data_IF_631536216400
#
_entry.id   IF_631536216400
#
_cell.length_a   1.000
_cell.length_b   1.000
_cell.length_c   1.000
_cell.angle_alpha   90.00
_cell.angle_beta   90.00
_cell.angle_gamma   90.00
#
_symmetry.space_group_name_H-M   'P 1'
#
loop_
_entity.id
_entity.type
_entity.pdbx_description
1 polymer ?
#
# COMPACT_ATOMS: atom_id res chain seq x y z
N UNK A 1 -22.50 5.79 12.66
CA UNK A 1 -21.41 6.70 13.20
C UNK A 1 -20.67 6.27 12.05
N UNK A 2 -20.69 7.77 10.85
CA UNK A 2 -19.65 7.71 10.11
C UNK A 2 -18.34 7.93 11.02
N UNK A 3 -17.48 6.97 10.88
CA UNK A 3 -15.80 7.07 11.54
C UNK A 3 -15.86 8.64 11.12
N UNK A 4 -15.26 9.28 12.14
CA UNK A 4 -14.28 11.10 12.30
C UNK A 4 -13.14 10.87 11.71
N UNK A 5 -12.13 10.07 10.94
CA UNK A 5 -10.90 9.83 10.93
C UNK A 5 -10.36 10.27 9.44
N UNK A 6 -11.01 10.19 8.60
CA UNK A 6 -10.24 11.06 7.29
C UNK A 6 -10.73 12.37 7.06
N UNK A 7 -10.16 13.38 7.16
CA UNK A 7 -10.65 14.29 6.33
C UNK A 7 -9.71 14.69 4.86
N UNK A 8 -9.01 13.51 4.53
CA UNK A 8 -8.57 13.79 3.62
C UNK A 8 -9.24 13.62 2.19
N UNK A 9 -9.30 14.12 0.87
CA UNK A 9 -10.47 13.48 0.23
C UNK A 9 -10.22 12.12 -0.40
N UNK A 10 -11.09 11.53 -0.50
CA UNK A 10 -11.06 10.32 -1.16
C UNK A 10 -11.60 10.45 -2.28
N UNK A 11 -11.42 9.57 -3.15
CA UNK A 11 -12.10 9.80 -4.57
C UNK A 11 -12.03 7.46 -5.03
N UNK A 12 -13.20 7.33 -5.10
CA UNK A 12 -13.36 6.06 -5.83
C UNK A 12 -13.07 5.78 -7.32
N UNK A 13 -12.21 5.07 -7.64
CA UNK A 13 -12.31 4.79 -9.01
C UNK A 13 -11.71 3.43 -9.04
N UNK A 14 -12.94 2.36 -9.07
CA UNK A 14 -12.55 1.08 -8.94
C UNK A 14 -12.40 0.11 -10.18
N UNK A 15 -11.18 -0.53 -9.81
CA UNK A 15 -10.14 -1.50 -10.46
C UNK A 15 -11.18 -2.61 -10.80
N UNK A 16 -11.14 -3.14 -11.89
CA UNK A 16 -11.39 -4.88 -11.91
C UNK A 16 -10.59 -6.16 -11.22
N UNK A 17 -9.19 -5.70 -11.15
CA UNK A 17 -8.01 -6.29 -10.78
C UNK A 17 -8.11 -6.64 -9.44
N UNK A 18 -8.94 -7.84 -8.70
CA UNK A 18 -9.58 -8.18 -7.76
C UNK A 18 -10.15 -9.53 -7.39
N UNK A 19 -9.87 -10.56 -6.34
CA UNK A 19 -10.84 -11.99 -6.60
C UNK A 19 -12.07 -11.57 -6.25
N UNK A 20 -13.13 -12.02 -6.76
CA UNK A 20 -14.63 -11.30 -6.33
C UNK A 20 -14.98 -12.30 -5.30
N UNK A 21 -14.11 -13.19 -4.65
CA UNK A 21 -14.59 -13.50 -3.10
C UNK A 21 -14.23 -12.98 -2.27
N UNK A 22 -15.24 -12.54 -1.31
CA UNK A 22 -14.93 -11.91 0.19
C UNK A 22 -14.34 -12.26 0.79
N UNK A 23 -13.01 -11.85 1.58
CA UNK A 23 -12.44 -12.34 2.76
C UNK A 23 -13.14 -12.21 3.90
N UNK A 24 -12.87 -13.08 5.03
CA UNK A 24 -13.45 -12.20 6.74
C UNK A 24 -12.25 -11.21 7.39
N UNK A 25 -12.85 -9.93 7.78
CA UNK A 25 -12.48 -9.12 7.88
C UNK A 25 -11.06 -9.70 8.99
N UNK A 26 -10.77 -11.17 9.35
CA UNK A 26 -9.80 -11.71 10.57
C UNK A 26 -8.85 -12.10 9.75
N UNK A 27 -8.93 -12.50 8.36
CA UNK A 27 -7.69 -13.03 7.59
C UNK A 27 -7.26 -11.52 6.66
N UNK A 28 -7.26 -10.56 7.24
CA UNK A 28 -6.17 -9.37 6.70
C UNK A 28 -5.48 -8.95 8.18
N UNK A 29 -4.08 -9.23 7.78
CA UNK A 29 -3.61 -9.45 8.82
C UNK A 29 -1.70 -8.49 8.52
N UNK A 30 -1.85 -8.19 7.37
CA UNK A 30 -0.71 -7.49 6.24
C UNK A 30 -0.63 -5.86 6.00
N UNK A 31 -0.06 -5.07 6.14
CA UNK A 31 -0.25 -3.59 5.15
C UNK A 31 0.97 -3.95 4.41
N UNK A 32 1.07 -3.51 3.48
CA UNK A 32 2.10 -3.38 2.73
C UNK A 32 2.43 -2.19 1.52
N UNK A 33 3.53 -1.77 1.68
CA UNK A 33 3.52 -0.57 0.79
C UNK A 33 4.08 -0.76 -0.54
N UNK A 34 3.54 -0.13 -1.12
CA UNK A 34 4.16 0.11 -2.70
C UNK A 34 4.22 1.67 -3.18
N UNK A 35 5.19 1.88 -3.87
CA UNK A 35 5.40 2.78 -5.21
C UNK A 35 4.85 2.65 -6.48
N UNK A 36 4.07 3.13 -7.28
CA UNK A 36 3.69 3.03 -8.73
C UNK A 36 4.60 2.55 -9.16
N UNK A 37 5.70 3.13 -9.53
CA UNK A 37 7.18 2.85 -10.60
C UNK A 37 6.17 3.66 -12.06
N UNK A 38 5.82 4.87 -11.76
CA UNK A 38 5.35 5.28 -13.23
C UNK A 38 5.56 6.67 -13.19
N UNK A 39 5.67 7.21 -14.81
CA UNK A 39 6.16 8.49 -14.73
C UNK A 39 4.86 9.51 -14.09
N UNK A 40 4.19 8.93 -14.75
CA UNK A 40 2.90 9.87 -14.03
C UNK A 40 1.63 9.68 -13.42
N UNK A 41 1.40 9.95 -12.45
CA UNK A 41 0.00 9.73 -11.77
C UNK A 41 -1.25 9.26 -12.44
N UNK A 42 -1.40 9.86 -13.74
CA UNK A 42 -2.28 9.53 -14.69
C UNK A 42 -2.39 8.06 -15.58
N UNK A 43 -0.69 7.76 -15.39
CA UNK A 43 -0.54 6.71 -16.17
C UNK A 43 -0.75 5.20 -15.04
N UNK A 44 -0.26 5.64 -14.04
CA UNK A 44 -0.53 4.65 -12.70
C UNK A 44 -1.46 4.87 -12.42
N UNK A 45 -2.62 5.43 -12.28
CA UNK A 45 -4.45 4.82 -12.40
C UNK A 45 -4.78 4.31 -13.65
N UNK A 46 -4.09 4.50 -14.62
CA UNK A 46 -4.88 4.24 -15.72
C UNK A 46 -4.57 2.41 -15.59
N UNK A 47 -3.04 2.07 -15.20
CA UNK A 47 -2.68 1.09 -15.25
C UNK A 47 -3.33 -0.41 -13.66
N UNK A 48 -3.48 0.18 -13.21
CA UNK A 48 -4.23 -0.13 -11.58
C UNK A 48 -5.96 -0.01 -12.05
N UNK A 49 -6.25 0.37 -13.10
CA UNK A 49 -7.85 0.20 -13.43
C UNK A 49 -7.96 -0.57 -14.69
N UNK A 50 -7.09 -0.56 -15.30
CA UNK A 50 -7.02 -1.35 -16.56
C UNK A 50 -7.23 -2.98 -16.02
N UNK A 51 -7.96 -3.86 -16.95
CA UNK A 51 -8.50 -5.22 -16.67
C UNK A 51 -6.83 -6.05 -17.07
N UNK A 52 -6.30 -5.93 -18.28
CA UNK A 52 -4.93 -6.22 -18.79
C UNK A 52 -3.96 -6.12 -17.99
N UNK A 53 -3.92 -5.33 -17.40
CA UNK A 53 -2.77 -4.88 -16.57
C UNK A 53 -2.89 -5.94 -15.19
N UNK A 54 -3.88 -6.63 -14.97
CA UNK A 54 -3.64 -7.77 -14.08
C UNK A 54 -2.90 -7.42 -12.60
N UNK A 55 -3.13 -5.85 -12.47
CA UNK A 55 -2.61 -5.35 -10.95
C UNK A 55 -3.65 -4.47 -10.35
N UNK A 56 -3.56 -4.19 -9.13
CA UNK A 56 -4.38 -3.17 -8.26
C UNK A 56 -4.06 -3.23 -6.97
N UNK A 57 -4.33 -2.06 -6.24
CA UNK A 57 -4.02 -2.41 -5.34
C UNK A 57 -5.63 -1.50 -4.82
N UNK A 58 -5.21 -1.71 -2.95
CA UNK A 58 -6.54 -1.15 -2.06
C UNK A 58 -6.74 0.01 -2.38
N UNK A 59 -5.60 0.46 -2.35
CA UNK A 59 -5.78 2.12 -2.18
C UNK A 59 -4.25 2.68 -3.30
N UNK A 60 -4.57 4.33 -3.85
CA UNK A 60 -3.58 4.82 -4.20
C UNK A 60 -3.30 6.65 -3.61
N UNK A 61 -1.91 6.47 -2.47
CA UNK A 61 -1.86 7.83 -2.84
C UNK A 61 -1.70 8.87 -3.17
N UNK A 62 -1.72 10.29 -3.57
CA UNK A 62 -1.63 10.88 -4.97
C UNK A 62 -0.20 11.60 -4.15
N UNK A 63 0.13 12.54 -5.64
CA UNK A 63 1.43 13.41 -5.12
C UNK A 63 0.63 14.41 -3.94
N UNK A 64 -0.46 14.94 -4.51
CA UNK A 64 -1.26 15.98 -3.51
C UNK A 64 -1.66 15.33 -2.21
N UNK A 65 -1.31 14.42 -1.88
CA UNK A 65 -1.98 13.44 -0.55
C UNK A 65 -3.99 12.76 -0.64
N UNK A 66 -4.35 13.56 -1.72
CA UNK A 66 -5.47 12.49 -1.92
C UNK A 66 -5.49 11.15 -2.15
N UNK A 67 -6.10 10.50 -1.79
CA UNK A 67 -6.89 9.40 -1.22
C UNK A 67 -7.56 8.42 -2.71
N UNK A 68 -6.91 7.65 -3.36
CA UNK A 68 -7.95 6.78 -4.27
C UNK A 68 -8.16 5.38 -4.25
N UNK A 69 -9.72 5.14 -3.85
CA UNK A 69 -10.04 3.67 -3.42
C UNK A 69 -10.10 2.79 -4.90
N UNK A 70 -9.24 2.09 -4.77
CA UNK A 70 -9.43 0.89 -5.80
C UNK A 70 -9.98 -0.61 -5.55
N UNK A 71 -9.65 -0.74 -4.62
CA UNK A 71 -10.72 -2.25 -4.32
C UNK A 71 -11.09 -1.82 -2.76
N UNK A 72 -12.29 -2.87 -2.54
CA UNK A 72 -12.59 -2.35 -1.18
C UNK A 72 -12.27 -3.64 -0.42
N UNK A 73 -11.93 -2.89 1.00
CA UNK A 73 -10.86 -4.01 1.70
C UNK A 73 -11.27 -5.47 2.06
N UNK A 74 -12.30 -5.67 1.90
CA UNK A 74 -13.22 -7.50 1.90
C UNK A 74 -12.61 -7.81 0.70
N UNK A 75 -12.42 -7.32 -0.22
CA UNK A 75 -11.76 -8.08 -1.52
C UNK A 75 -10.13 -8.22 -1.58
N UNK A 76 -9.95 -9.06 -2.47
CA UNK A 76 -8.61 -9.28 -2.56
C UNK A 76 -7.67 -8.66 -3.49
N UNK A 77 -7.26 -7.51 -3.56
CA UNK A 77 -6.34 -6.86 -4.80
C UNK A 77 -5.64 -7.09 -5.06
N UNK A 78 -4.71 -7.30 -6.45
CA UNK A 78 -3.64 -8.12 -6.82
C UNK A 78 -2.47 -7.17 -7.08
N UNK A 79 -1.52 -6.83 -6.10
CA UNK A 79 -0.43 -6.33 -6.02
C UNK A 79 0.73 -6.72 -5.07
N UNK A 80 0.49 -8.15 -4.87
CA UNK A 80 1.71 -8.40 -4.20
C UNK A 80 2.11 -9.61 -5.21
N UNK A 81 1.75 -9.90 -5.91
CA UNK A 81 2.35 -11.21 -6.63
C UNK A 81 2.68 -12.42 -5.72
N UNK A 82 3.56 -13.06 -6.36
CA UNK A 82 4.41 -14.04 -5.87
C UNK A 82 5.29 -13.31 -5.18
N UNK A 83 4.79 -14.09 -3.63
CA UNK A 83 5.03 -13.11 -2.54
C UNK A 83 5.18 -13.91 -1.32
N UNK A 84 6.31 -13.91 -0.36
CA UNK A 84 6.72 -14.80 1.10
C UNK A 84 6.64 -13.93 2.30
N UNK A 85 6.24 -14.01 3.44
CA UNK A 85 6.88 -13.44 4.62
C UNK A 85 6.52 -14.01 5.82
N UNK A 86 7.75 -15.12 6.31
CA UNK A 86 7.83 -16.14 7.10
C UNK A 86 7.70 -17.25 6.49
N UNK A 87 6.31 -18.23 7.04
CA UNK A 87 5.69 -19.15 6.40
C UNK A 87 4.61 -18.63 5.80
N UNK A 88 3.91 -17.77 5.45
CA UNK A 88 2.92 -16.92 4.72
C UNK A 88 3.59 -16.81 3.14
N UNK A 89 2.74 -17.25 2.61
CA UNK A 89 2.66 -17.39 1.16
C UNK A 89 1.13 -16.75 0.40
N UNK A 90 1.42 -15.84 -0.35
CA UNK A 90 0.61 -15.83 -1.35
C UNK A 90 -0.34 -14.27 -0.66
N UNK A 91 0.50 -13.01 -0.34
CA UNK A 91 0.25 -12.29 0.40
C UNK A 91 -1.11 -11.52 0.26
N UNK A 92 -1.74 -11.29 -1.03
CA UNK A 92 -2.87 -10.91 -1.94
C UNK A 92 -3.86 -11.22 -1.00
N UNK A 93 -3.72 -12.59 -0.35
CA UNK A 93 -5.26 -13.25 0.40
C UNK A 93 -5.49 -12.55 1.91
N UNK A 94 -4.21 -11.82 2.44
CA UNK A 94 -4.03 -11.58 3.71
C UNK A 94 -3.77 -10.26 4.03
N UNK A 95 -3.54 -9.40 3.01
CA UNK A 95 -3.02 -7.81 2.80
C UNK A 95 -3.76 -6.85 2.82
N UNK A 96 -3.48 -5.54 2.97
CA UNK A 96 -4.28 -4.09 2.51
C UNK A 96 -2.90 -3.99 1.86
N UNK A 97 -3.07 -3.84 0.43
CA UNK A 97 -1.94 -2.80 -0.43
C UNK A 97 -1.85 -1.53 -0.37
N UNK A 98 -0.82 -0.70 0.24
CA UNK A 98 -1.17 1.27 -0.79
C UNK A 98 -0.42 1.31 -1.46
N UNK A 99 -0.43 1.95 -2.66
CA UNK A 99 0.35 2.94 -3.50
C UNK A 99 0.38 3.61 -3.14
N UNK A 100 2.00 4.31 -3.47
CA UNK A 100 2.09 5.62 -3.78
C UNK A 100 2.89 6.28 -4.68
N UNK A 101 2.31 7.32 -5.38
CA UNK A 101 2.71 7.85 -6.88
C UNK A 101 4.35 8.41 -6.53
N UNK A 102 4.52 7.67 -6.99
CA UNK A 102 6.31 7.75 -7.35
C UNK A 102 7.09 7.47 -8.64
N UNK A 103 8.00 8.11 -9.51
CA UNK A 103 8.15 7.43 -10.88
C UNK A 103 9.01 5.82 -10.28
N UNK A 104 9.44 6.09 -8.98
CA UNK A 104 10.42 4.54 -8.99
C UNK A 104 11.79 4.59 -9.37
N UNK A 105 12.14 3.58 -8.92
CA UNK A 105 14.20 3.83 -9.70
C UNK A 105 13.92 3.71 -11.20
N UNK A 106 13.47 3.33 -11.91
CA UNK A 106 13.39 2.85 -13.59
C UNK A 106 12.91 4.62 -14.27
N UNK A 107 12.43 5.55 -12.89
CA UNK A 107 11.80 6.61 -14.23
C UNK A 107 11.98 7.55 -12.99
N UNK A 108 13.24 7.66 -12.38
CA UNK A 108 13.91 8.93 -11.86
C UNK A 108 13.06 9.20 -10.42
N UNK A 109 13.11 8.05 -9.54
CA UNK A 109 13.40 7.99 -7.82
C UNK A 109 13.16 8.98 -7.58
N UNK A 110 12.12 9.66 -6.66
CA UNK A 110 12.58 10.60 -5.76
C UNK A 110 12.16 10.81 -4.34
N UNK A 111 11.97 11.53 -3.67
CA UNK A 111 12.00 11.22 -2.16
C UNK A 111 9.95 11.45 -2.02
N UNK A 112 9.31 10.80 -1.71
CA UNK A 112 7.86 11.12 -1.10
C UNK A 112 7.75 12.50 -0.20
N UNK A 113 6.36 12.91 -0.94
CA UNK A 113 6.20 14.34 -0.63
C UNK A 113 5.92 14.79 0.80
N UNK A 114 5.89 15.76 1.38
CA UNK A 114 5.54 15.49 3.08
C UNK A 114 3.46 15.29 2.86
N UNK A 115 2.90 15.65 1.96
CA UNK A 115 1.12 15.82 2.08
C UNK A 115 0.94 14.08 1.76
N UNK A 116 1.98 13.33 1.05
CA UNK A 116 1.54 11.96 0.77
C UNK A 116 2.13 11.40 2.02
N UNK A 117 3.45 11.43 3.19
CA UNK A 117 3.75 10.79 3.95
C UNK A 117 2.37 10.99 5.14
N UNK A 118 2.12 12.63 5.54
CA UNK A 118 0.96 12.93 6.10
C UNK A 118 -0.18 12.08 6.41
N UNK A 119 -0.88 11.62 4.60
CA UNK A 119 -2.07 10.86 3.98
C UNK A 119 -1.45 9.49 4.61
N UNK A 120 -0.18 8.79 4.05
CA UNK A 120 -0.07 7.66 4.82
C UNK A 120 -0.11 6.91 6.32
N UNK A 121 0.45 8.13 6.79
CA UNK A 121 0.49 8.15 8.57
C UNK A 121 -1.13 7.41 9.04
N UNK A 122 -1.98 8.34 8.44
CA UNK A 122 -3.43 8.72 8.98
C UNK A 122 -4.13 7.51 8.25
N UNK A 123 -4.35 6.92 7.46
CA UNK A 123 -4.63 5.72 6.31
C UNK A 123 -3.41 4.24 7.09
N UNK A 124 -2.57 4.71 7.71
CA UNK A 124 -1.99 3.54 8.13
C UNK A 124 -2.54 2.97 9.47
N UNK A 125 -2.80 4.17 9.98
CA UNK A 125 -3.02 4.13 11.66
C UNK A 125 -4.40 3.51 11.81
N UNK A 126 -5.45 4.03 10.66
CA UNK A 126 -6.90 3.72 10.87
C UNK A 126 -7.03 1.98 10.13
N UNK A 127 -6.00 1.70 9.37
CA UNK A 127 -6.01 0.36 8.61
C UNK A 127 -5.49 -0.73 10.25
N UNK A 128 -4.53 0.03 10.89
CA UNK A 128 -3.71 -1.07 11.55
C UNK A 128 -5.12 -1.00 12.97
N UNK A 129 -5.82 0.24 13.53
CA UNK A 129 -6.42 0.01 14.32
C UNK A 129 -7.70 -1.09 13.70
N UNK A 130 -8.14 -0.65 12.67
CA UNK A 130 -9.24 -1.04 12.16
C UNK A 130 -9.52 -3.12 12.03
N UNK A 131 -8.22 -3.12 11.41
CA UNK A 131 -7.54 -4.57 11.65
C UNK A 131 -6.83 -5.65 12.46
N UNK A 132 -6.51 -4.84 13.38
CA UNK A 132 -5.48 -5.18 14.80
C UNK A 132 -4.13 -5.94 13.88
N UNK A 133 -3.79 -5.08 13.02
CA UNK A 133 -2.06 -5.56 12.01
C UNK A 133 -1.23 -5.22 13.18
N UNK A 134 -0.02 -6.43 13.29
CA UNK A 134 1.06 -6.33 14.11
C UNK A 134 1.99 -5.19 13.28
N UNK A 135 2.94 -4.76 14.49
CA UNK A 135 4.10 -4.07 14.14
C UNK A 135 4.91 -4.25 12.87
N UNK A 136 5.34 -6.07 12.90
CA UNK A 136 6.16 -6.69 12.17
C UNK A 136 5.56 -7.65 10.93
N UNK A 137 4.26 -7.28 10.63
CA UNK A 137 3.38 -7.44 9.30
C UNK A 137 2.95 -5.83 8.53
N UNK A 138 3.95 -5.34 8.98
CA UNK A 138 3.87 -3.83 8.02
C UNK A 138 5.06 -3.82 7.36
N UNK A 139 5.09 -3.86 5.99
CA UNK A 139 6.23 -4.40 4.91
C UNK A 139 6.18 -3.75 3.83
N UNK A 140 7.19 -3.56 3.22
CA UNK A 140 7.59 -3.19 2.04
C UNK A 140 6.99 -4.06 0.64
N UNK A 141 6.98 -3.77 -0.54
CA UNK A 141 7.06 -4.81 -1.19
C UNK A 141 8.28 -5.91 -1.43
N UNK A 142 9.28 -4.89 -1.61
CA UNK A 142 10.88 -5.83 -1.55
C UNK A 142 11.13 -6.80 -0.10
N UNK A 143 10.27 -6.52 0.95
CA UNK A 143 10.36 -7.17 1.74
C UNK A 143 9.77 -8.51 1.33
N UNK A 144 8.57 -8.85 1.12
CA UNK A 144 8.12 -10.19 0.64
C UNK A 144 8.80 -10.72 -0.39
N UNK A 145 8.72 -9.74 -1.59
CA UNK A 145 9.28 -10.18 -3.07
C UNK A 145 10.76 -9.76 -2.92
N UNK A 146 11.89 -10.07 -2.05
CA UNK A 146 13.56 -9.22 -2.56
C UNK A 146 13.83 -9.58 -4.21
N UNK A 147 13.66 -11.06 -4.73
CA UNK A 147 14.33 -11.31 -5.74
C UNK A 147 14.02 -10.13 -7.02
N UNK A 148 12.74 -9.89 -6.88
CA UNK A 148 12.12 -8.96 -8.10
C UNK A 148 11.41 -7.57 -7.53
N UNK A 149 11.08 -7.22 -6.74
CA UNK A 149 10.92 -6.20 -6.22
C UNK A 149 11.73 -5.08 -5.22
N UNK A 150 11.42 -4.08 -5.59
CA UNK A 150 12.37 -2.88 -5.43
C UNK A 150 11.81 -1.93 -4.52
N UNK A 151 10.58 -1.82 -4.26
CA UNK A 151 9.44 -0.68 -3.99
C UNK A 151 8.81 -1.09 -2.15
N UNK A 152 8.54 -0.48 -1.31
CA UNK A 152 9.15 0.99 -2.11
C UNK A 152 10.58 1.64 -1.79
N UNK A 153 11.24 1.18 -1.87
CA UNK A 153 12.78 2.09 -2.18
C UNK A 153 13.16 2.34 -0.92
N UNK A 154 14.92 2.60 -0.79
CA UNK A 154 15.60 3.22 0.78
C UNK A 154 14.80 4.81 0.66
N UNK A 155 14.43 5.19 -0.02
CA UNK A 155 14.04 6.71 0.15
C UNK A 155 12.91 6.77 1.01
N UNK A 156 12.02 5.56 1.13
CA UNK A 156 10.78 5.64 1.78
C UNK A 156 11.16 5.92 3.17
N UNK A 157 10.47 6.70 4.59
CA UNK A 157 10.72 7.06 5.19
C UNK A 157 10.38 6.08 6.72
N UNK A 158 10.81 4.99 6.73
CA UNK A 158 10.78 3.80 7.21
C UNK A 158 10.97 4.11 9.25
N UNK A 159 11.94 4.65 8.92
CA UNK A 159 12.08 5.43 10.48
C UNK A 159 11.31 6.61 10.78
N UNK A 160 10.82 7.41 10.00
CA UNK A 160 9.92 8.53 10.45
C UNK A 160 8.07 7.74 10.64
N UNK A 161 7.97 7.14 10.07
CA UNK A 161 6.56 5.89 10.23
C UNK A 161 6.96 5.08 11.59
N UNK A 162 8.03 4.57 11.95
CA UNK A 162 8.57 3.87 13.20
C UNK A 162 8.10 4.92 14.42
N UNK A 163 8.61 5.91 14.37
CA UNK A 163 8.40 7.32 15.32
C UNK A 163 6.80 7.41 15.37
N UNK A 164 6.21 7.30 14.75
CA UNK A 164 4.48 7.35 14.48
C UNK A 164 4.20 6.46 14.47
N UNK A 165 4.63 5.29 15.35
CA UNK A 165 3.87 3.66 15.79
C UNK A 165 3.28 2.78 14.47
N UNK A 166 4.56 3.30 13.55
CA UNK A 166 3.73 2.32 11.77
C UNK A 166 5.36 1.68 11.42
N UNK A 167 4.90 0.31 12.15
CA UNK A 167 6.04 -0.89 11.54
C UNK A 167 7.16 -0.71 12.64
N UNK A 168 8.53 -1.41 12.07
CA UNK A 168 9.38 -1.65 12.99
C UNK A 168 10.88 -0.92 12.72
N UNK A 169 11.54 -0.75 13.00
CA UNK A 169 13.07 0.29 12.66
C UNK A 169 14.01 -0.88 13.33
N UNK A 170 14.73 -1.33 12.83
CA UNK A 170 15.82 -1.25 13.55
C UNK A 170 17.00 -0.60 14.57
N UNK A 171 18.00 -0.13 15.51
CA UNK A 171 18.52 -0.01 16.39
C UNK A 171 19.79 -0.60 16.24
N UNK A 172 20.31 -0.45 15.32
CA UNK A 172 21.82 0.03 14.90
C UNK A 172 22.56 0.63 15.28
N UNK A 173 23.43 1.01 16.35
CA UNK A 173 24.25 1.92 16.77
C UNK A 173 25.08 1.71 15.74
#
# INVERSE_FOLDING_TARGET
KKSLIMKEKMIINYSPNFDLKKRKRKQIKFLIFHYTGMRSEKDAIKRLTNMQSEVASHYLIKNNGEIIILVPELYTAWHAGVSKWQKKRQLNKSSIGIEISNPGHKNGYKNFSKKQIKTLIKLSRYLIKKYKIKKNFILGHSDIAPDRKLDPGEKFPWEFLYKNKIGIWHNLS
#
